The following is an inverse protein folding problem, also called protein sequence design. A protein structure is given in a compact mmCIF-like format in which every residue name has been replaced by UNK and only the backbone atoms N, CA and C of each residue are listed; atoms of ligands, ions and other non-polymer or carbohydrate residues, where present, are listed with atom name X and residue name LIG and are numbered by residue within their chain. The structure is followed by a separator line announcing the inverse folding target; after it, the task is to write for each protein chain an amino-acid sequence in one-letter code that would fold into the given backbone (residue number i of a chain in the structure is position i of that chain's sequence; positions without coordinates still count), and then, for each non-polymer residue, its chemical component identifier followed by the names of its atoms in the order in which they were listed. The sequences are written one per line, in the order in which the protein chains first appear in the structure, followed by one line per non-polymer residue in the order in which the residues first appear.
data_IF_041840477600
#
_entry.id   IF_041840477600
#
_cell.length_a   1.000
_cell.length_b   1.000
_cell.length_c   1.000
_cell.angle_alpha   90.00
_cell.angle_beta   90.00
_cell.angle_gamma   90.00
#
_symmetry.space_group_name_H-M   'P 1'
#
loop_
_entity.id
_entity.type
_entity.pdbx_description
1 polymer ?
#
# COMPACT_ATOMS: atom_id res chain seq x y z
N UNK A 1 33.84 -14.59 -9.00
CA UNK A 1 33.00 -15.78 -8.52
C UNK A 1 32.38 -15.92 -7.50
N UNK A 2 32.82 -15.80 -6.36
CA UNK A 2 31.79 -15.93 -4.85
C UNK A 2 30.61 -15.43 -5.18
N UNK A 3 30.27 -13.82 -5.74
CA UNK A 3 29.05 -12.91 -5.69
C UNK A 3 28.58 -13.49 -6.65
N UNK A 4 28.97 -14.14 -8.28
CA UNK A 4 28.48 -13.89 -9.20
C UNK A 4 27.28 -15.60 -8.58
N UNK A 5 28.02 -16.10 -7.99
CA UNK A 5 26.97 -17.10 -7.21
C UNK A 5 26.04 -17.10 -6.08
N UNK A 6 26.42 -15.63 -5.48
CA UNK A 6 25.49 -14.93 -4.35
C UNK A 6 24.31 -14.80 -5.00
N UNK A 7 24.75 -13.76 -6.39
CA UNK A 7 23.78 -13.49 -6.95
C UNK A 7 22.94 -14.12 -7.82
N UNK A 8 23.46 -15.59 -8.06
CA UNK A 8 22.26 -16.62 -8.47
C UNK A 8 21.38 -17.01 -7.68
N UNK A 9 22.16 -16.81 -6.32
CA UNK A 9 21.19 -17.49 -5.24
C UNK A 9 20.11 -16.57 -4.93
N UNK A 10 20.60 -15.55 -4.50
CA UNK A 10 19.09 -14.85 -4.35
C UNK A 10 18.53 -14.78 -5.62
N UNK A 11 18.87 -14.67 -7.05
CA UNK A 11 17.95 -14.76 -7.88
C UNK A 11 16.60 -16.07 -7.72
N UNK A 12 17.31 -17.57 -7.36
CA UNK A 12 16.94 -18.87 -7.23
C UNK A 12 15.91 -18.35 -6.25
N UNK A 13 15.88 -17.93 -4.66
CA UNK A 13 15.27 -17.65 -4.11
C UNK A 13 13.99 -16.58 -4.27
N UNK A 14 14.13 -15.85 -4.67
CA UNK A 14 12.93 -14.79 -5.05
C UNK A 14 12.49 -15.41 -6.32
N UNK A 15 12.46 -16.50 -7.27
CA UNK A 15 11.79 -17.05 -8.32
C UNK A 15 11.07 -18.27 -7.22
N UNK A 16 11.75 -18.47 -6.57
CA UNK A 16 11.14 -20.02 -5.23
C UNK A 16 10.45 -19.39 -4.77
N UNK A 17 10.00 -18.29 -4.03
CA UNK A 17 9.35 -17.80 -3.41
C UNK A 17 7.94 -17.45 -3.86
N UNK A 18 8.39 -16.62 -4.95
CA UNK A 18 7.13 -16.21 -5.82
C UNK A 18 6.28 -15.00 -5.75
N UNK A 19 6.39 -14.37 -3.96
CA UNK A 19 5.88 -14.03 -3.43
C UNK A 19 7.07 -12.53 -2.71
N UNK A 20 6.63 -11.47 -2.72
CA UNK A 20 7.60 -10.33 -1.59
C UNK A 20 8.23 -10.72 -0.58
N UNK A 21 9.57 -10.66 -0.42
CA UNK A 21 10.42 -11.72 0.15
C UNK A 21 11.17 -10.50 0.85
N UNK A 22 11.46 -9.71 2.26
CA UNK A 22 12.03 -8.88 3.14
C UNK A 22 13.24 -9.22 2.89
N UNK A 23 14.23 -7.98 3.16
CA UNK A 23 15.54 -8.03 2.75
C UNK A 23 16.41 -9.09 3.79
N UNK A 24 15.70 -8.44 5.28
CA UNK A 24 16.11 -9.51 6.65
C UNK A 24 15.67 -10.77 6.36
N UNK A 25 15.04 -11.48 5.81
CA UNK A 25 14.29 -12.98 5.25
C UNK A 25 15.73 -13.38 4.50
N UNK A 26 15.87 -12.62 3.90
CA UNK A 26 16.56 -12.95 2.65
C UNK A 26 18.24 -12.72 3.01
N UNK A 27 18.68 -11.67 3.99
CA UNK A 27 19.84 -12.28 5.04
C UNK A 27 20.15 -13.29 5.24
N UNK A 28 19.12 -13.68 6.61
CA UNK A 28 19.05 -14.94 7.13
C UNK A 28 19.62 -16.21 6.32
N UNK A 29 18.93 -15.79 5.22
CA UNK A 29 18.67 -17.76 3.95
C UNK A 29 19.82 -17.41 3.80
N UNK A 30 20.40 -16.53 3.49
CA UNK A 30 21.53 -16.43 2.52
C UNK A 30 23.40 -16.14 3.39
N UNK A 31 23.11 -16.00 4.63
CA UNK A 31 23.77 -15.97 5.87
C UNK A 31 24.46 -14.71 5.58
N UNK A 32 23.95 -13.31 5.36
CA UNK A 32 24.35 -12.83 4.88
C UNK A 32 24.16 -10.86 5.68
N UNK A 33 25.44 -10.46 5.99
CA UNK A 33 24.59 -9.16 6.49
C UNK A 33 24.38 -8.14 5.87
N UNK A 34 23.28 -7.53 6.52
CA UNK A 34 22.00 -6.59 5.90
C UNK A 34 22.28 -5.92 4.39
N UNK A 35 24.06 -4.85 5.29
CA UNK A 35 24.78 -4.19 4.25
C UNK A 35 25.23 -4.87 2.91
N UNK A 36 25.63 -6.25 3.33
CA UNK A 36 25.87 -7.19 2.15
C UNK A 36 24.45 -7.66 1.44
N UNK A 37 23.40 -7.62 2.06
CA UNK A 37 22.34 -7.83 1.02
C UNK A 37 21.56 -6.80 0.11
N UNK A 38 22.01 -5.58 0.80
CA UNK A 38 21.40 -4.14 -0.24
C UNK A 38 22.03 -4.70 -1.36
N UNK A 39 23.76 -4.21 -1.26
CA UNK A 39 24.56 -4.38 -2.32
C UNK A 39 24.11 -5.35 -3.85
N UNK A 40 24.10 -7.20 -2.88
CA UNK A 40 23.83 -8.25 -3.64
C UNK A 40 22.51 -7.92 -4.62
N UNK A 41 21.49 -7.27 -3.67
CA UNK A 41 19.91 -6.74 -4.66
C UNK A 41 20.13 -5.84 -5.73
N UNK A 42 21.23 -4.74 -5.14
CA UNK A 42 21.71 -3.68 -6.24
C UNK A 42 21.95 -4.11 -7.45
N UNK A 43 23.16 -4.86 -7.06
CA UNK A 43 23.91 -5.87 -8.29
C UNK A 43 22.99 -6.25 -9.32
N UNK A 44 21.78 -7.39 -8.60
CA UNK A 44 20.80 -8.06 -9.59
C UNK A 44 20.00 -7.10 -9.90
N UNK A 45 19.51 -6.16 -9.21
CA UNK A 45 18.39 -5.16 -10.13
C UNK A 45 18.79 -4.68 -11.21
N UNK A 46 20.01 -4.32 -11.17
CA UNK A 46 20.75 -3.73 -12.44
C UNK A 46 21.03 -4.78 -13.32
N UNK A 47 21.22 -6.19 -13.31
CA UNK A 47 21.46 -7.41 -14.14
C UNK A 47 19.94 -7.49 -15.44
N UNK A 48 18.95 -6.83 -14.22
CA UNK A 48 17.31 -6.75 -14.92
C UNK A 48 17.01 -5.65 -15.73
N UNK A 49 18.19 -4.56 -15.83
CA UNK A 49 17.75 -3.31 -16.16
C UNK A 49 17.50 -3.36 -17.96
N UNK A 50 18.80 -4.55 -18.28
CA UNK A 50 18.69 -4.92 -19.95
C UNK A 50 16.97 -4.86 -20.53
N UNK A 51 17.06 -4.37 -21.50
CA UNK A 51 16.44 -4.65 -22.44
C UNK A 51 15.50 -5.83 -22.93
N UNK A 52 16.48 -7.16 -23.12
CA UNK A 52 16.36 -8.30 -23.48
C UNK A 52 16.04 -9.15 -22.45
N UNK A 53 15.67 -8.59 -20.68
CA UNK A 53 15.52 -9.25 -19.84
C UNK A 53 13.96 -9.07 -20.04
N UNK A 54 12.79 -9.85 -19.48
CA UNK A 54 11.70 -10.00 -19.25
C UNK A 54 11.10 -10.04 -18.01
N UNK A 55 12.27 -10.06 -16.88
CA UNK A 55 11.46 -9.56 -15.13
C UNK A 55 12.75 -8.57 -15.11
N UNK A 56 12.02 -7.81 -13.84
CA UNK A 56 12.68 -7.03 -12.88
C UNK A 56 12.61 -7.32 -11.61
N UNK A 57 13.50 -6.95 -11.04
CA UNK A 57 12.98 -6.99 -8.99
C UNK A 57 12.43 -5.46 -8.76
N UNK A 58 11.33 -5.91 -8.14
CA UNK A 58 10.64 -4.63 -7.50
C UNK A 58 10.86 -4.82 -6.22
N UNK A 59 10.84 -3.66 -5.83
CA UNK A 59 10.94 -3.37 -4.09
C UNK A 59 9.32 -2.72 -3.80
N UNK A 60 9.14 -3.24 -2.84
CA UNK A 60 8.07 -2.38 -2.00
C UNK A 60 7.66 -2.79 -0.32
N UNK A 61 7.85 -1.89 0.28
CA UNK A 61 7.46 -2.21 1.59
C UNK A 61 8.89 -2.96 2.44
N UNK A 62 10.07 -2.26 1.54
CA UNK A 62 11.12 -3.13 1.93
C UNK A 62 11.04 -4.72 1.68
N UNK A 63 10.61 -4.98 0.81
CA UNK A 63 10.77 -6.73 0.42
C UNK A 63 10.80 -6.18 -1.49
N UNK A 64 11.35 -7.42 -1.32
CA UNK A 64 11.93 -7.57 -2.87
C UNK A 64 11.26 -8.76 -3.77
N UNK A 65 10.40 -8.89 -4.77
CA UNK A 65 10.34 -9.71 -5.83
C UNK A 65 10.52 -9.96 -7.27
N UNK A 66 10.82 -10.34 -7.72
CA UNK A 66 10.69 -10.89 -8.95
C UNK A 66 9.57 -11.06 -10.04
N UNK A 67 9.32 -10.05 -10.87
CA UNK A 67 8.28 -9.85 -11.40
C UNK A 67 8.36 -9.77 -12.74
N UNK A 68 7.30 -9.42 -13.85
CA UNK A 68 7.37 -9.33 -15.32
C UNK A 68 7.55 -7.92 -15.23
N UNK A 69 8.20 -7.82 -16.34
CA UNK A 69 8.00 -6.04 -16.60
C UNK A 69 6.92 -6.00 -17.95
N UNK A 70 6.15 -4.74 -17.05
CA UNK A 70 4.72 -3.79 -17.72
C UNK A 70 4.60 -3.68 -19.32
N UNK A 71 5.69 -3.83 -19.52
CA UNK A 71 6.15 -3.71 -21.29
C UNK A 71 5.52 -5.13 -21.55
N UNK A 72 5.73 -6.10 -21.37
CA UNK A 72 5.10 -7.31 -21.45
C UNK A 72 3.84 -7.87 -21.17
N UNK A 73 3.05 -6.64 -20.71
CA UNK A 73 1.77 -7.09 -19.83
C UNK A 73 0.04 -7.95 -21.11
N UNK A 74 0.44 -7.05 -22.27
CA UNK A 74 -0.81 -7.44 -23.29
C UNK A 74 -0.15 -8.76 -24.00
N UNK A 75 1.07 -9.69 -23.61
CA UNK A 75 1.37 -10.68 -24.13
C UNK A 75 0.74 -11.60 -22.51
N UNK A 76 1.11 -11.44 -21.50
CA UNK A 76 1.18 -12.02 -20.34
C UNK A 76 -0.82 -12.01 -20.48
N UNK A 77 -1.84 -11.29 -20.54
CA UNK A 77 -3.06 -11.58 -20.58
C UNK A 77 -3.44 -12.75 -21.27
N UNK A 78 -2.89 -13.52 -22.29
CA UNK A 78 -2.76 -14.87 -23.25
C UNK A 78 -2.59 -15.99 -22.49
N UNK A 79 -1.75 -16.00 -21.27
CA UNK A 79 -1.75 -17.19 -20.40
C UNK A 79 -2.94 -17.46 -19.67
N UNK A 80 -4.31 -16.61 -19.57
CA UNK A 80 -5.61 -16.72 -18.60
C UNK A 80 -5.26 -17.09 -17.39
N UNK A 81 -4.01 -16.79 -16.83
CA UNK A 81 -4.03 -17.30 -15.48
C UNK A 81 -4.65 -16.43 -14.43
N UNK A 82 -5.43 -16.53 -13.92
CA UNK A 82 -6.03 -16.16 -12.30
C UNK A 82 -7.33 -15.21 -12.44
N UNK A 83 -8.32 -15.23 -12.03
CA UNK A 83 -9.38 -14.54 -11.24
C UNK A 83 -8.72 -13.48 -11.12
N UNK A 84 -8.10 -12.67 -11.12
CA UNK A 84 -7.97 -11.40 -10.70
C UNK A 84 -8.98 -10.95 -9.28
N UNK A 85 -9.36 -10.84 -7.83
CA UNK A 85 -10.31 -10.34 -7.04
C UNK A 85 -9.89 -9.24 -7.41
N UNK A 86 -10.75 -9.00 -8.17
CA UNK A 86 -11.13 -7.26 -8.58
C UNK A 86 -12.04 -6.67 -7.32
N UNK A 87 -11.39 -5.55 -6.80
CA UNK A 87 -12.12 -4.94 -5.74
C UNK A 87 -13.16 -3.62 -6.74
N UNK A 88 -14.43 -4.07 -5.74
CA UNK A 88 -15.33 -3.09 -6.42
C UNK A 88 -15.27 -1.52 -6.32
N UNK A 89 -16.12 -0.67 -7.03
CA UNK A 89 -15.59 0.59 -6.84
C UNK A 89 -16.01 1.14 -5.11
N UNK A 90 -16.42 0.53 -4.83
CA UNK A 90 -17.61 0.77 -3.36
C UNK A 90 -16.09 0.48 -2.42
N UNK A 91 -15.72 -0.73 -2.55
CA UNK A 91 -14.56 -1.29 -1.75
C UNK A 91 -12.87 -0.62 -2.53
N UNK A 92 -12.75 0.29 -3.54
CA UNK A 92 -12.08 1.02 -4.00
C UNK A 92 -12.12 2.44 -3.24
N UNK A 93 -13.26 2.98 -2.86
CA UNK A 93 -13.55 4.21 -2.37
C UNK A 93 -13.42 4.11 -1.34
N UNK A 94 -14.08 2.95 -0.41
CA UNK A 94 -13.65 2.83 0.62
C UNK A 94 -12.19 2.38 1.72
N UNK A 95 -11.48 2.13 0.92
CA UNK A 95 -10.43 1.68 1.25
C UNK A 95 -9.09 3.00 1.01
N UNK A 96 -9.72 4.03 -0.13
CA UNK A 96 -9.27 5.07 -0.09
C UNK A 96 -9.33 5.75 0.67
N UNK A 97 -10.67 5.74 1.62
CA UNK A 97 -10.67 6.73 2.90
C UNK A 97 -10.10 6.49 3.76
N UNK A 98 -10.20 4.66 4.29
CA UNK A 98 -9.44 4.13 5.56
C UNK A 98 -7.95 4.78 4.62
N UNK A 99 -7.09 4.53 3.45
CA UNK A 99 -5.81 4.92 2.83
C UNK A 99 -5.56 6.59 3.89
N UNK A 100 -6.45 7.56 2.96
CA UNK A 100 -5.99 9.17 3.31
C UNK A 100 -6.30 9.28 4.99
N UNK A 101 -7.13 8.92 5.45
CA UNK A 101 -7.61 9.22 7.02
C UNK A 101 -7.48 8.44 7.91
N UNK A 102 -6.66 7.82 7.66
CA UNK A 102 -6.12 6.53 9.09
C UNK A 102 -5.80 6.91 10.24
N UNK A 103 -5.52 6.92 11.31
CA UNK A 103 -6.37 5.80 11.67
C UNK A 103 -8.01 6.47 11.55
N UNK A 104 -9.34 5.69 11.03
CA UNK A 104 -10.81 5.95 10.76
C UNK A 104 -11.11 5.00 11.80
N UNK A 105 -12.64 5.50 12.14
CA UNK A 105 -13.78 4.85 12.46
C UNK A 105 -15.20 4.17 11.25
N UNK A 106 -15.26 3.46 11.33
CA UNK A 106 -16.57 2.95 10.63
C UNK A 106 -17.34 4.11 10.51
N UNK A 107 -17.62 4.89 11.27
CA UNK A 107 -18.85 6.04 11.77
C UNK A 107 -18.49 7.10 10.66
N UNK A 108 -16.76 7.54 10.57
CA UNK A 108 -16.55 8.38 10.14
C UNK A 108 -16.00 8.33 8.51
N UNK A 109 -16.16 6.77 8.54
CA UNK A 109 -15.84 6.25 6.81
C UNK A 109 -17.48 6.47 6.53
N UNK A 110 -18.68 5.95 7.24
CA UNK A 110 -19.97 6.03 6.73
C UNK A 110 -20.49 7.74 6.44
N UNK A 111 -19.74 8.76 7.20
CA UNK A 111 -20.41 9.70 7.42
C UNK A 111 -19.51 10.72 5.62
N UNK A 112 -18.51 9.73 5.28
CA UNK A 112 -17.78 10.38 4.27
C UNK A 112 -18.10 9.82 3.32
N UNK A 113 -18.62 8.83 3.20
CA UNK A 113 -19.16 8.03 2.15
C UNK A 113 -21.01 8.12 2.01
N UNK A 114 -21.51 8.53 2.55
CA UNK A 114 -22.87 8.44 2.84
C UNK A 114 -24.02 7.99 2.71
N UNK A 115 -23.28 6.12 2.75
CA UNK A 115 -23.58 4.88 2.86
C UNK A 115 -22.96 3.98 3.90
N UNK A 116 -23.50 2.87 4.32
CA UNK A 116 -22.83 1.80 4.89
C UNK A 116 -22.09 1.44 5.03
N UNK A 117 -21.03 1.03 5.70
CA UNK A 117 -19.58 0.01 4.66
C UNK A 117 -19.33 -0.90 5.07
N UNK A 118 -20.38 -1.49 6.12
CA UNK A 118 -20.13 -3.04 7.10
C UNK A 118 -19.65 -4.11 5.77
N UNK A 119 -20.29 -4.61 4.98
CA UNK A 119 -20.26 -5.41 3.62
C UNK A 119 -18.59 -5.18 2.94
N UNK A 120 -18.42 -4.06 2.92
CA UNK A 120 -17.35 -3.35 2.04
C UNK A 120 -15.70 -3.43 2.80
N UNK A 121 -16.35 -3.16 4.38
CA UNK A 121 -15.00 -3.11 5.44
C UNK A 121 -14.80 -4.88 5.52
N UNK A 122 -15.45 -5.19 6.10
CA UNK A 122 -15.49 -7.07 6.34
C UNK A 122 -14.96 -8.04 4.71
N UNK A 123 -15.00 -7.64 3.89
CA UNK A 123 -14.50 -7.68 2.01
C UNK A 123 -12.91 -7.17 2.42
N UNK A 124 -12.57 -5.70 2.45
CA UNK A 124 -11.31 -5.20 2.88
C UNK A 124 -10.35 -5.78 3.93
N UNK A 125 -11.29 -6.25 5.68
CA UNK A 125 -10.33 -7.26 6.15
C UNK A 125 -10.09 -8.41 6.22
N UNK A 126 -11.03 -9.24 5.15
CA UNK A 126 -10.47 -10.35 4.76
C UNK A 126 -10.00 -10.83 3.72
N UNK A 127 -9.53 -9.38 2.91
CA UNK A 127 -8.54 -9.62 2.05
C UNK A 127 -7.04 -9.20 2.60
N UNK A 128 -7.24 -8.64 4.24
CA UNK A 128 -5.96 -8.17 4.63
C UNK A 128 -5.38 -6.85 4.09
N UNK A 129 -6.41 -6.32 3.04
CA UNK A 129 -5.93 -5.02 2.97
C UNK A 129 -6.05 -3.62 4.03
N UNK A 130 -7.12 -4.01 5.45
CA UNK A 130 -7.38 -3.06 6.23
C UNK A 130 -7.35 -3.71 7.32
N UNK A 131 -6.75 -3.62 8.76
CA UNK A 131 -6.86 -3.97 9.83
C UNK A 131 -7.30 -2.95 10.91
N UNK A 132 -7.78 -3.40 12.18
CA UNK A 132 -8.18 -3.08 13.17
C UNK A 132 -6.53 -2.28 14.17
N UNK A 133 -6.63 -0.80 14.07
CA UNK A 133 -5.22 -0.67 14.34
C UNK A 133 -5.29 0.38 16.13
N UNK A 134 -6.88 -0.31 16.61
CA UNK A 134 -6.90 0.03 17.85
C UNK A 134 -8.53 0.65 17.85
N UNK A 135 -8.64 1.61 19.32
CA UNK A 135 -9.88 2.05 19.39
C UNK A 135 -9.51 3.75 19.78
N UNK A 136 -10.28 4.13 19.39
CA UNK A 136 -10.54 5.53 19.72
C UNK A 136 -11.03 6.25 20.83
N UNK A 137 -10.86 6.93 21.50
CA UNK A 137 -10.98 7.39 23.31
C UNK A 137 -12.57 8.74 22.95
N UNK A 138 -13.20 7.69 22.69
CA UNK A 138 -14.65 8.48 22.37
C UNK A 138 -15.75 7.86 23.03
N UNK A 139 -17.13 8.05 23.13
CA UNK A 139 -18.17 7.20 23.63
C UNK A 139 -18.60 6.39 22.76
N UNK A 140 -18.56 4.89 23.00
CA UNK A 140 -18.49 3.76 22.42
C UNK A 140 -17.41 3.16 22.26
N UNK A 141 -16.14 3.80 22.67
CA UNK A 141 -14.97 3.01 22.02
C UNK A 141 -14.62 2.95 21.12
N UNK A 142 -14.97 3.24 19.71
CA UNK A 142 -15.59 2.54 18.84
C UNK A 142 -13.85 2.13 17.81
N UNK A 143 -14.25 1.46 17.40
CA UNK A 143 -12.50 0.55 16.47
C UNK A 143 -12.18 1.17 15.50
N UNK A 144 -10.67 1.62 15.32
CA UNK A 144 -10.08 2.21 14.07
C UNK A 144 -9.11 1.03 13.43
N UNK A 145 -9.17 1.88 12.17
CA UNK A 145 -8.59 0.90 10.79
C UNK A 145 -7.93 1.55 10.26
N UNK A 146 -6.53 0.68 9.69
CA UNK A 146 -5.58 1.66 9.33
C UNK A 146 -5.61 0.11 8.22
N UNK A 147 -4.55 0.82 6.84
CA UNK A 147 -4.13 0.09 5.63
C UNK A 147 -3.14 -0.86 6.49
N UNK A 148 -2.87 -2.21 5.56
CA UNK A 148 -1.68 -2.90 6.04
C UNK A 148 -0.45 -2.48 5.12
N UNK A 149 0.59 -3.32 5.61
CA UNK A 149 1.56 -3.70 4.21
C UNK A 149 1.63 -4.29 3.41
N UNK A 150 0.21 -5.75 2.98
CA UNK A 150 -0.38 -6.09 2.21
C UNK A 150 -1.22 -4.81 1.27
N UNK A 151 -1.31 -3.97 1.85
CA UNK A 151 -1.83 -2.94 1.09
C UNK A 151 -0.87 -1.84 0.42
N UNK A 152 0.16 -1.37 0.76
CA UNK A 152 1.41 -1.13 -0.26
C UNK A 152 2.09 -2.04 -0.70
N UNK A 153 1.74 -3.12 -0.60
CA UNK A 153 2.28 -4.17 -1.44
C UNK A 153 1.52 -5.04 -2.93
N UNK A 154 -0.20 -4.68 -2.46
CA UNK A 154 -0.65 -4.68 -3.55
C UNK A 154 -1.08 -3.29 -4.82
N UNK A 155 -0.37 -1.96 -4.31
CA UNK A 155 -0.42 -0.86 -4.71
C UNK A 155 0.91 -0.43 -5.11
N UNK A 156 2.07 -0.98 -4.61
CA UNK A 156 3.34 -0.87 -5.24
C UNK A 156 3.85 -0.19 -4.54
N UNK A 157 3.65 0.25 -3.80
CA UNK A 157 3.90 1.49 -2.39
C UNK A 157 5.28 1.07 -1.67
N UNK A 158 6.16 2.30 -1.03
CA UNK A 158 7.18 1.74 -0.21
C UNK A 158 6.47 2.29 1.25
N UNK A 159 5.97 3.38 0.82
CA UNK A 159 5.33 3.82 2.23
C UNK A 159 3.86 4.68 1.58
N UNK A 160 3.09 5.42 2.95
CA UNK A 160 2.06 5.92 2.32
C UNK A 160 1.92 6.95 1.62
N UNK A 161 3.42 7.85 1.99
CA UNK A 161 3.80 9.09 1.57
C UNK A 161 3.99 9.17 0.37
N UNK A 162 4.01 8.03 -0.39
CA UNK A 162 4.00 8.00 -2.25
C UNK A 162 2.58 7.72 -2.26
N UNK A 163 1.26 8.08 -1.72
CA UNK A 163 0.01 8.18 -2.18
C UNK A 163 0.07 9.39 -2.93
N UNK A 164 -0.69 9.27 -4.02
CA UNK A 164 -0.66 10.68 -4.71
C UNK A 164 -1.85 11.58 -4.27
N UNK A 165 -1.16 13.19 -4.08
CA UNK A 165 -2.23 14.02 -3.36
C UNK A 165 -3.47 14.18 -3.69
N UNK A 166 -4.18 14.20 -2.59
CA UNK A 166 -5.93 14.14 -2.96
C UNK A 166 -6.10 15.40 -3.77
N UNK A 167 -6.72 15.45 -4.89
CA UNK A 167 -7.09 16.80 -5.91
C UNK A 167 -8.32 17.39 -5.00
N UNK A 168 -8.06 18.16 -4.07
CA UNK A 168 -8.79 19.19 -3.52
C UNK A 168 -9.25 20.20 -4.73
N UNK A 169 -10.88 19.67 -4.99
CA UNK A 169 -11.75 20.32 -5.53
C UNK A 169 -11.40 22.07 -5.21
N UNK A 170 -11.09 23.13 -5.71
CA UNK A 170 -11.25 24.62 -5.30
C UNK A 170 -12.32 24.86 -4.68
N UNK A 171 -13.70 24.45 -4.61
CA UNK A 171 -14.72 24.29 -4.17
C UNK A 171 -14.41 23.40 -2.90
N UNK A 172 -14.00 22.39 -2.81
CA UNK A 172 -13.98 21.92 -1.54
C UNK A 172 -13.14 22.76 -0.13
N UNK A 173 -11.91 23.18 -0.47
CA UNK A 173 -11.19 24.54 -0.14
C UNK A 173 -12.05 25.78 0.44
N UNK A 174 -13.03 26.38 -0.79
CA UNK A 174 -13.52 27.23 -0.14
C UNK A 174 -14.38 27.18 0.77
N UNK A 175 -15.25 26.16 0.97
CA UNK A 175 -16.32 25.65 1.68
C UNK A 175 -15.71 25.73 3.69
N UNK A 176 -14.45 24.76 3.14
CA UNK A 176 -13.35 24.58 4.21
C UNK A 176 -12.94 25.92 4.91
N UNK A 177 -12.79 26.45 3.66
CA UNK A 177 -12.31 28.00 4.78
C UNK A 177 -13.19 29.43 5.32
N UNK A 178 -14.38 28.86 4.57
CA UNK A 178 -15.64 29.52 5.21
C UNK A 178 -16.06 28.80 6.58
N UNK A 179 -15.94 27.90 6.56
CA UNK A 179 -16.29 26.68 7.66
C UNK A 179 -15.68 27.76 8.90
N UNK A 180 -13.98 27.49 8.87
CA UNK A 180 -13.27 28.03 9.50
C UNK A 180 -13.46 29.47 10.09
N UNK A 181 -13.75 30.32 9.05
CA UNK A 181 -14.41 31.75 9.17
C UNK A 181 -15.37 32.13 10.39
N UNK A 182 -16.58 30.79 10.15
CA UNK A 182 -17.64 31.36 10.62
C UNK A 182 -17.32 30.59 12.31
N UNK A 183 -16.84 29.51 12.48
CA UNK A 183 -16.28 29.31 13.79
C UNK A 183 -15.55 30.15 14.57
N UNK A 184 -14.55 30.78 13.69
CA UNK A 184 -14.00 32.48 14.89
C UNK A 184 -14.85 33.38 15.06
N UNK A 185 -15.37 33.28 14.03
CA UNK A 185 -16.51 34.44 14.37
C UNK A 185 -17.67 33.72 15.49
N UNK A 186 -17.71 32.88 15.55
CA UNK A 186 -19.23 32.21 16.58
C UNK A 186 -18.07 32.23 17.60
N UNK A 187 -16.80 32.17 17.82
CA UNK A 187 -16.00 32.22 19.45
C UNK A 187 -16.17 33.50 19.85
N UNK A 188 -15.69 34.66 18.66
CA UNK A 188 -15.45 35.96 19.35
C UNK A 188 -17.06 36.99 19.65
N UNK A 189 -18.42 36.40 19.35
CA UNK A 189 -19.21 36.46 19.98
C UNK A 189 -19.56 35.85 20.72
N UNK A 190 -19.12 35.00 22.14
CA UNK A 190 -19.50 34.84 22.94
C UNK A 190 -18.68 35.05 24.30
N UNK A 191 -17.87 36.20 23.68
CA UNK A 191 -16.65 36.59 24.80
C UNK A 191 -17.20 38.02 25.17
N UNK A 192 -17.72 38.62 23.74
CA UNK A 192 -18.22 39.65 24.59
C UNK A 192 -20.09 39.67 25.56
#
# INVERSE_FOLDING_TARGET
MYLDKMTGALEAVLFAAGEPVSVAELADLLQLEKPQMWELVSELKQSYEAESRGLMLRETAGCFQLVTKPVYYSILLGLGRKKEVKLTNASLETLAIVAFKQPVTRAEMEAIRGVKVDGVLNTLLDLGLVAEAGRKKALGNPILYATTEKFLMVFGLNSLEELPPLETKPEDEAEAAQQVLQLDNTLEAKEN
#
